data_IF_662012581489
#
_entry.id   IF_662012581489
#
_cell.length_a   1.000
_cell.length_b   1.000
_cell.length_c   1.000
_cell.angle_alpha   90.00
_cell.angle_beta   90.00
_cell.angle_gamma   90.00
#
_symmetry.space_group_name_H-M   'P 1'
#
loop_
_entity.id
_entity.type
_entity.pdbx_description
1 polymer ?
#
# COMPACT_ATOMS: atom_id res chain seq x y z
N UNK A 1 -6.15 -33.96 39.01
CA UNK A 1 -4.90 -33.15 39.18
C UNK A 1 -4.87 -32.70 37.77
N UNK A 2 -4.84 -31.37 37.88
CA UNK A 2 -3.41 -30.08 37.25
C UNK A 2 -4.57 -30.04 35.83
N UNK A 3 -4.80 -28.72 35.37
CA UNK A 3 -4.13 -27.37 35.88
C UNK A 3 -4.98 -26.21 35.44
N UNK A 4 -5.36 -25.21 35.95
CA UNK A 4 -5.77 -24.03 35.32
C UNK A 4 -5.09 -23.09 34.37
N UNK A 5 -5.17 -23.32 32.97
CA UNK A 5 -4.68 -22.21 31.69
C UNK A 5 -5.80 -20.79 31.83
N UNK A 6 -5.77 -20.03 32.62
CA UNK A 6 -6.14 -18.66 31.52
C UNK A 6 -5.35 -18.25 30.77
N UNK A 7 -5.74 -17.78 29.80
CA UNK A 7 -4.96 -16.88 29.06
C UNK A 7 -5.68 -16.05 27.38
N UNK A 8 -6.22 -15.10 27.13
CA UNK A 8 -6.27 -14.22 26.44
C UNK A 8 -7.28 -14.88 25.10
N UNK A 9 -8.18 -14.22 24.97
CA UNK A 9 -9.50 -13.38 23.95
C UNK A 9 -9.88 -12.82 23.79
N UNK A 10 -9.51 -11.57 24.47
CA UNK A 10 -10.87 -10.68 24.43
C UNK A 10 -10.31 -9.37 23.58
N UNK A 11 -9.33 -9.89 22.58
CA UNK A 11 -9.14 -8.56 21.86
C UNK A 11 -9.20 -9.11 20.39
N UNK A 12 -10.19 -10.46 19.72
CA UNK A 12 -10.44 -10.89 19.00
C UNK A 12 -12.21 -9.85 18.13
N UNK A 13 -13.00 -9.35 19.23
CA UNK A 13 -13.93 -8.74 18.66
C UNK A 13 -14.27 -7.83 17.95
N UNK A 14 -13.45 -6.90 18.64
CA UNK A 14 -13.62 -5.56 17.56
C UNK A 14 -12.85 -5.58 16.21
N UNK A 15 -12.28 -6.57 15.50
CA UNK A 15 -12.07 -6.58 14.08
C UNK A 15 -12.97 -7.30 14.06
N UNK A 16 -14.16 -8.30 14.06
CA UNK A 16 -15.06 -8.63 13.15
C UNK A 16 -16.17 -7.75 12.68
N UNK A 17 -16.31 -6.67 13.71
CA UNK A 17 -17.45 -5.88 13.31
C UNK A 17 -17.19 -4.55 12.32
N UNK A 18 -16.17 -4.05 11.74
CA UNK A 18 -15.55 -3.38 10.99
C UNK A 18 -15.64 -4.08 9.36
N UNK A 19 -15.41 -5.07 9.17
CA UNK A 19 -15.51 -6.28 7.98
C UNK A 19 -16.26 -6.78 7.72
N UNK A 20 -17.86 -6.88 9.08
CA UNK A 20 -18.98 -7.29 8.00
C UNK A 20 -19.47 -6.15 8.15
N UNK A 21 -19.63 -5.26 8.24
CA UNK A 21 -20.25 -4.01 7.01
C UNK A 21 -19.44 -3.62 5.78
N UNK A 22 -18.33 -4.37 5.55
CA UNK A 22 -17.83 -4.04 3.88
C UNK A 22 -18.68 -5.34 3.17
N UNK A 23 -18.34 -6.78 3.82
CA UNK A 23 -19.35 -7.65 3.12
C UNK A 23 -20.95 -7.11 3.33
N UNK A 24 -21.69 -6.50 4.15
CA UNK A 24 -23.03 -6.03 4.05
C UNK A 24 -23.04 -5.37 2.55
N UNK A 25 -22.21 -4.45 2.05
CA UNK A 25 -22.01 -3.68 0.79
C UNK A 25 -22.35 -5.03 -0.53
N UNK A 26 -21.83 -6.19 -0.03
CA UNK A 26 -21.47 -6.87 -1.23
C UNK A 26 -23.06 -7.99 -1.29
N UNK A 27 -23.85 -8.29 0.10
CA UNK A 27 -25.26 -8.81 -0.07
C UNK A 27 -26.19 -7.72 -0.67
N UNK A 28 -26.02 -6.88 -0.47
CA UNK A 28 -27.53 -5.67 -0.85
C UNK A 28 -27.10 -5.89 -2.34
N UNK A 29 -26.32 -5.87 -3.06
CA UNK A 29 -26.16 -6.31 -4.67
C UNK A 29 -26.89 -7.22 -4.64
N UNK A 30 -26.98 -8.56 -4.42
CA UNK A 30 -27.88 -10.00 -4.29
C UNK A 30 -29.18 -9.46 -4.12
N UNK A 31 -29.73 -9.10 -3.05
CA UNK A 31 -31.37 -8.44 -3.41
C UNK A 31 -31.77 -7.97 -4.28
N UNK A 32 -31.36 -6.79 -5.23
CA UNK A 32 -31.85 -6.10 -6.04
C UNK A 32 -31.62 -7.22 -7.48
N UNK A 33 -31.11 -8.30 -7.43
CA UNK A 33 -30.60 -8.91 -9.06
C UNK A 33 -32.67 -9.57 -8.69
N UNK A 34 -32.81 -10.40 -7.41
CA UNK A 34 -34.49 -11.38 -7.41
C UNK A 34 -35.66 -10.29 -7.92
N UNK A 35 -35.32 -8.90 -7.14
CA UNK A 35 -37.02 -8.51 -7.88
C UNK A 35 -36.81 -7.96 -9.46
N UNK A 36 -35.52 -7.78 -9.84
CA UNK A 36 -35.83 -6.78 -11.28
C UNK A 36 -36.23 -8.36 -12.08
N UNK A 37 -36.09 -9.59 -12.09
CA UNK A 37 -36.06 -10.53 -12.73
C UNK A 37 -37.58 -11.27 -12.82
N UNK A 38 -38.54 -10.94 -12.06
CA UNK A 38 -39.92 -11.26 -12.09
C UNK A 38 -40.58 -10.04 -13.59
N UNK A 39 -40.47 -8.80 -13.69
CA UNK A 39 -41.27 -8.14 -14.67
C UNK A 39 -41.33 -7.58 -15.79
N UNK A 40 -40.35 -8.32 -16.34
CA UNK A 40 -39.77 -7.69 -17.99
C UNK A 40 -40.03 -8.68 -18.94
N UNK A 41 -41.00 -9.49 -19.12
CA UNK A 41 -40.92 -10.87 -19.92
C UNK A 41 -40.96 -10.61 -21.14
N UNK A 42 -41.72 -9.58 -21.92
CA UNK A 42 -41.63 -10.15 -23.13
C UNK A 42 -41.40 -9.18 -24.71
N UNK A 43 -42.03 -8.17 -24.76
CA UNK A 43 -41.44 -7.08 -25.51
C UNK A 43 -40.29 -5.98 -25.12
N UNK A 44 -39.28 -6.32 -24.03
CA UNK A 44 -38.71 -5.58 -22.70
C UNK A 44 -37.49 -6.48 -23.15
N UNK A 45 -37.49 -7.56 -23.65
CA UNK A 45 -36.34 -8.55 -23.80
C UNK A 45 -35.17 -8.47 -24.14
N UNK A 46 -35.30 -7.63 -25.14
CA UNK A 46 -34.45 -6.95 -26.44
C UNK A 46 -33.86 -5.79 -25.86
N UNK A 47 -34.85 -4.59 -25.34
CA UNK A 47 -34.91 -3.29 -25.09
C UNK A 47 -33.77 -3.63 -23.36
N UNK A 48 -34.35 -4.41 -22.63
CA UNK A 48 -33.09 -5.04 -21.86
C UNK A 48 -31.96 -5.77 -21.86
N UNK A 49 -32.21 -6.21 -22.86
CA UNK A 49 -30.72 -6.76 -23.77
C UNK A 49 -29.24 -5.69 -23.92
N UNK A 50 -30.20 -4.64 -24.85
CA UNK A 50 -29.71 -3.57 -24.49
C UNK A 50 -29.47 -2.94 -23.32
N UNK A 51 -30.08 -2.42 -22.86
CA UNK A 51 -29.74 -1.84 -21.58
C UNK A 51 -28.93 -2.56 -20.32
N UNK A 52 -28.96 -3.78 -20.74
CA UNK A 52 -28.01 -4.61 -19.80
C UNK A 52 -26.64 -4.76 -20.11
N UNK A 53 -26.41 -4.62 -21.93
CA UNK A 53 -25.60 -4.40 -22.34
C UNK A 53 -24.97 -3.34 -22.28
N UNK A 54 -25.64 -2.09 -21.99
CA UNK A 54 -25.24 -0.40 -21.49
C UNK A 54 -24.55 -0.76 -20.33
N UNK A 55 -25.70 -1.47 -19.20
CA UNK A 55 -24.86 -1.31 -18.04
C UNK A 55 -24.13 -2.41 -17.64
N UNK A 56 -23.49 -3.27 -18.72
CA UNK A 56 -21.94 -4.30 -18.45
C UNK A 56 -21.62 -3.12 -18.87
N UNK A 57 -21.27 -2.82 -20.12
CA UNK A 57 -19.94 -1.87 -20.81
C UNK A 57 -19.79 -0.74 -19.66
N UNK A 58 -20.98 -0.25 -18.67
CA UNK A 58 -20.78 0.79 -17.91
C UNK A 58 -20.37 0.14 -16.60
N UNK A 59 -20.65 -1.06 -16.04
CA UNK A 59 -20.08 -1.55 -15.26
C UNK A 59 -18.43 -1.42 -15.30
N UNK A 60 -17.84 -2.45 -16.32
CA UNK A 60 -17.03 -2.75 -16.75
C UNK A 60 -16.11 -1.17 -17.42
N UNK A 61 -16.69 -0.24 -17.21
CA UNK A 61 -15.71 0.96 -17.39
C UNK A 61 -15.61 1.53 -16.18
N UNK A 62 -16.48 0.86 -15.26
CA UNK A 62 -16.24 1.88 -13.83
C UNK A 62 -15.13 0.81 -13.35
N UNK A 63 -15.08 -0.40 -13.17
CA UNK A 63 -14.29 -0.79 -12.89
C UNK A 63 -12.85 -0.93 -13.27
N UNK A 64 -12.74 -0.58 -14.62
CA UNK A 64 -11.20 -0.07 -14.90
C UNK A 64 -10.63 1.35 -15.05
N UNK A 65 -12.08 2.33 -14.46
CA UNK A 65 -11.66 3.11 -13.51
C UNK A 65 -11.71 3.08 -12.33
N UNK A 66 -11.58 2.34 -11.86
CA UNK A 66 -11.50 1.97 -10.25
C UNK A 66 -10.04 1.71 -10.21
N UNK A 67 -9.75 0.53 -11.27
CA UNK A 67 -8.31 -0.30 -11.43
C UNK A 67 -6.98 1.13 -11.81
N UNK A 68 -7.42 1.77 -12.35
CA UNK A 68 -6.73 2.99 -12.68
C UNK A 68 -6.46 3.86 -11.19
N UNK A 69 -7.79 4.03 -10.36
CA UNK A 69 -7.74 5.38 -9.57
C UNK A 69 -6.63 4.24 -8.39
N UNK A 70 -6.63 3.08 -7.98
CA UNK A 70 -6.02 2.22 -7.38
C UNK A 70 -4.57 2.21 -7.68
N UNK A 71 -4.05 2.11 -8.89
CA UNK A 71 -2.71 1.75 -9.52
C UNK A 71 -2.37 3.64 -9.62
N UNK A 72 -3.21 4.44 -9.50
CA UNK A 72 -2.75 6.25 -9.04
C UNK A 72 -2.23 6.41 -7.53
N UNK A 73 -3.43 5.99 -6.94
CA UNK A 73 -2.62 5.59 -5.12
C UNK A 73 -1.84 5.22 -4.47
N UNK A 74 -1.69 3.65 -5.16
CA UNK A 74 -0.23 2.95 -5.32
C UNK A 74 1.02 4.00 -5.97
N UNK A 75 0.84 4.39 -6.72
CA UNK A 75 2.39 5.28 -7.15
C UNK A 75 2.65 6.22 -6.17
N UNK A 76 1.28 6.47 -5.96
CA UNK A 76 1.39 8.01 -4.84
C UNK A 76 2.29 7.59 -3.84
N UNK A 77 1.50 5.94 -3.21
CA UNK A 77 2.67 5.40 -1.99
C UNK A 77 4.00 5.03 -2.12
N UNK A 78 4.29 4.61 -3.35
CA UNK A 78 5.50 4.11 -3.94
C UNK A 78 6.35 5.73 -3.83
N UNK A 79 6.00 6.62 -4.48
CA UNK A 79 7.05 8.42 -4.40
C UNK A 79 7.05 8.31 -3.27
N UNK A 80 6.24 8.34 -2.59
CA UNK A 80 6.14 8.89 -0.69
C UNK A 80 7.24 7.77 -0.26
N UNK A 81 7.50 7.05 -0.14
CA UNK A 81 8.10 5.80 0.11
C UNK A 81 9.32 6.13 -0.21
N UNK A 82 10.11 6.39 -1.32
CA UNK A 82 10.94 6.11 -1.84
C UNK A 82 12.02 7.85 -1.59
N UNK A 83 10.55 8.78 -1.35
CA UNK A 83 11.10 10.34 -0.19
C UNK A 83 11.76 9.95 1.00
N UNK A 84 10.81 9.29 1.50
CA UNK A 84 11.20 9.12 2.95
C UNK A 84 12.80 8.50 3.35
N UNK A 85 12.50 7.33 2.60
CA UNK A 85 13.63 6.69 2.22
C UNK A 85 15.21 7.62 1.96
N UNK A 86 15.23 8.30 0.90
CA UNK A 86 15.69 9.41 0.93
C UNK A 86 15.95 10.36 1.87
N UNK A 87 15.08 10.58 2.53
CA UNK A 87 15.45 11.63 3.54
C UNK A 87 15.86 10.73 4.84
N UNK A 88 15.68 9.70 5.01
CA UNK A 88 16.36 8.93 5.62
C UNK A 88 17.98 8.81 5.97
N UNK A 89 17.95 8.05 4.31
CA UNK A 89 19.70 8.33 4.23
C UNK A 89 20.05 9.73 4.29
N UNK A 90 19.44 10.98 4.24
CA UNK A 90 20.30 12.35 4.83
C UNK A 90 20.33 11.99 6.06
N UNK A 91 19.36 11.76 6.98
CA UNK A 91 19.39 11.67 8.17
C UNK A 91 20.81 11.01 8.84
N UNK A 92 20.98 9.80 8.08
CA UNK A 92 22.07 8.38 8.85
C UNK A 92 23.62 9.28 8.29
N UNK A 93 23.63 10.17 7.22
CA UNK A 93 24.74 10.82 6.84
C UNK A 93 25.15 11.47 7.44
N UNK A 94 24.03 12.80 8.14
CA UNK A 94 24.18 13.87 9.20
C UNK A 94 24.75 13.09 10.34
N UNK A 95 23.99 11.94 10.90
CA UNK A 95 24.38 11.35 12.08
C UNK A 95 26.07 10.77 12.08
N UNK A 96 26.20 10.54 11.03
CA UNK A 96 27.84 10.02 11.14
C UNK A 96 28.84 11.25 10.76
N UNK A 97 28.53 12.17 10.69
CA UNK A 97 29.07 13.03 10.64
C UNK A 97 29.45 13.97 11.68
N UNK A 98 28.05 13.57 12.51
CA UNK A 98 28.26 14.38 13.78
C UNK A 98 28.90 13.48 15.21
N UNK A 99 29.06 12.54 14.65
CA UNK A 99 29.76 10.99 15.47
C UNK A 99 31.38 11.32 14.98
N UNK A 100 31.74 11.89 13.71
CA UNK A 100 33.28 12.27 13.88
C UNK A 100 33.38 13.73 14.56
N UNK A 101 32.37 14.68 14.19
CA UNK A 101 32.66 16.10 14.81
C UNK A 101 33.19 16.06 16.61
N UNK A 102 32.08 14.74 17.11
CA UNK A 102 32.26 14.79 18.40
C UNK A 102 33.47 14.29 18.91
N UNK A 103 33.86 13.44 18.27
CA UNK A 103 35.39 12.96 18.62
C UNK A 103 36.40 13.73 18.65
N UNK A 104 36.19 15.35 18.18
CA UNK A 104 36.98 16.26 17.88
C UNK A 104 36.71 17.13 18.62
N UNK A 105 35.98 17.04 19.95
CA UNK A 105 35.54 17.96 20.61
C UNK A 105 35.09 18.98 20.90
N UNK A 106 34.12 19.58 20.08
CA UNK A 106 33.72 20.87 20.01
C UNK A 106 32.19 20.91 20.69
N UNK A 107 31.93 22.02 20.89
CA UNK A 107 30.47 22.41 22.10
C UNK A 107 29.47 21.46 22.19
N UNK A 108 30.07 20.46 23.56
CA UNK A 108 28.54 19.22 23.64
C UNK A 108 27.27 19.38 23.16
N UNK A 109 26.75 21.55 23.77
CA UNK A 109 25.52 21.12 24.38
C UNK A 109 24.85 21.74 23.22
N UNK A 110 25.61 22.15 21.96
CA UNK A 110 24.55 22.39 20.68
C UNK A 110 24.66 21.25 19.84
N UNK A 111 25.45 20.16 20.14
CA UNK A 111 25.27 18.61 19.60
C UNK A 111 24.17 18.34 20.07
N UNK A 112 24.23 18.39 21.20
CA UNK A 112 22.90 17.36 22.48
C UNK A 112 21.42 17.82 21.71
N UNK A 113 20.79 19.26 21.78
CA UNK A 113 19.96 19.98 20.97
C UNK A 113 19.88 19.80 19.34
N UNK A 114 20.96 19.58 18.92
CA UNK A 114 20.45 19.04 17.29
C UNK A 114 20.04 17.18 17.39
N UNK A 115 20.82 16.43 17.84
CA UNK A 115 20.64 15.53 18.39
C UNK A 115 19.14 15.18 18.89
N UNK A 116 18.57 15.67 19.85
CA UNK A 116 17.14 15.35 19.91
C UNK A 116 16.69 16.06 18.99
N UNK A 117 16.28 17.11 18.39
CA UNK A 117 15.47 16.94 17.02
C UNK A 117 15.61 16.28 16.35
N UNK A 118 16.91 15.92 15.29
CA UNK A 118 17.19 14.39 14.53
C UNK A 118 16.63 13.21 15.29
N UNK A 119 16.59 13.05 16.18
CA UNK A 119 15.81 12.06 16.92
C UNK A 119 14.38 11.63 16.65
N UNK A 120 13.85 12.90 17.15
CA UNK A 120 12.38 13.05 16.40
C UNK A 120 12.03 13.18 15.05
N UNK A 121 12.81 13.65 14.31
CA UNK A 121 12.34 13.40 13.22
C UNK A 121 12.78 11.86 12.57
N UNK A 122 13.93 11.34 13.25
CA UNK A 122 14.04 10.18 12.26
C UNK A 122 13.23 8.94 13.13
N UNK A 123 12.64 9.28 14.26
CA UNK A 123 11.25 8.14 14.75
C UNK A 123 10.02 8.57 13.95
N UNK A 124 9.49 9.93 13.47
CA UNK A 124 8.82 10.27 12.49
C UNK A 124 8.54 9.50 11.38
N UNK A 125 9.72 9.16 10.87
CA UNK A 125 10.44 9.22 9.36
C UNK A 125 10.03 7.29 9.18
N UNK A 126 10.83 6.97 10.18
CA UNK A 126 10.68 5.58 10.78
C UNK A 126 9.14 5.11 10.67
N UNK A 127 8.11 5.83 11.28
CA UNK A 127 6.69 5.35 11.55
C UNK A 127 6.51 5.57 10.23
N UNK A 128 6.37 6.46 9.49
CA UNK A 128 5.83 6.74 8.10
C UNK A 128 6.57 5.52 7.09
N UNK A 129 7.79 5.40 7.52
CA UNK A 129 7.77 4.00 6.30
C UNK A 129 7.13 2.71 6.34
N UNK A 130 7.00 2.76 8.05
CA UNK A 130 6.33 1.31 8.31
C UNK A 130 5.21 1.34 7.96
N UNK A 131 4.46 2.70 8.28
CA UNK A 131 2.65 2.38 7.31
C UNK A 131 2.74 2.41 5.99
N UNK A 132 3.48 3.27 5.04
CA UNK A 132 3.86 2.84 3.84
C UNK A 132 4.01 1.69 3.26
N UNK A 133 4.82 0.80 3.56
CA UNK A 133 5.41 -0.82 3.83
C UNK A 133 4.18 -1.31 3.57
N UNK A 134 3.24 -1.30 4.64
CA UNK A 134 2.32 -1.90 4.88
C UNK A 134 1.31 -1.26 4.05
N UNK A 135 0.95 0.03 3.53
CA UNK A 135 0.09 0.15 2.63
C UNK A 135 0.47 -0.43 1.18
N UNK A 136 1.52 -0.16 0.86
CA UNK A 136 2.14 -0.62 -0.25
C UNK A 136 1.76 -2.65 -0.39
N UNK A 137 1.79 -3.14 0.59
CA UNK A 137 1.60 -4.35 0.77
C UNK A 137 0.22 -4.43 0.63
N UNK A 138 -0.36 -4.01 1.39
CA UNK A 138 -2.03 -4.49 0.97
C UNK A 138 -2.89 -3.77 -0.46
N UNK A 139 -1.85 -2.58 -1.01
CA UNK A 139 -2.54 -2.47 -2.14
C UNK A 139 -2.03 -3.27 -3.20
N UNK A 140 -0.76 -4.33 -3.14
CA UNK A 140 -0.33 -4.67 -3.78
C UNK A 140 -1.23 -6.35 -3.58
N UNK A 141 -1.74 -6.39 -4.09
CA UNK A 141 -3.37 -7.47 -3.79
C UNK A 141 -3.31 -8.82 -4.88
N UNK A 142 -2.30 -8.81 -6.06
CA UNK A 142 -2.34 -9.84 -6.64
C UNK A 142 -1.15 -10.41 -6.25
N UNK A 143 -1.79 -11.69 -5.29
CA UNK A 143 -0.07 -12.70 -4.95
C UNK A 143 0.54 -13.24 -6.02
N UNK A 144 -0.58 -13.80 -6.88
CA UNK A 144 0.28 -14.18 -8.10
C UNK A 144 0.98 -13.28 -9.53
N UNK A 145 0.81 -12.25 -9.19
CA UNK A 145 1.06 -11.14 -10.13
C UNK A 145 2.93 -11.13 -10.22
N UNK A 146 3.57 -11.13 -11.07
CA UNK A 146 5.03 -11.34 -11.03
C UNK A 146 5.78 -10.20 -10.68
N UNK A 147 5.35 -9.11 -11.64
CA UNK A 147 5.62 -8.16 -11.01
C UNK A 147 5.10 -6.98 -9.70
N UNK A 148 4.19 -7.47 -8.93
CA UNK A 148 4.14 -7.10 -7.77
C UNK A 148 4.81 -7.88 -7.03
N UNK A 149 4.99 -9.02 -6.53
CA UNK A 149 6.16 -10.24 -6.50
C UNK A 149 7.28 -9.62 -6.44
N UNK A 150 7.62 -8.71 -7.42
CA UNK A 150 9.03 -7.81 -7.83
C UNK A 150 9.31 -7.08 -6.47
N UNK A 151 7.88 -6.11 -6.61
CA UNK A 151 7.92 -4.80 -5.73
C UNK A 151 7.71 -5.22 -4.55
N UNK A 152 7.25 -6.13 -4.38
CA UNK A 152 7.47 -6.66 -3.15
C UNK A 152 8.85 -7.14 -2.17
N UNK A 153 9.48 -8.13 -3.06
CA UNK A 153 10.54 -8.69 -2.40
C UNK A 153 11.72 -7.46 -2.38
N UNK A 154 11.41 -6.33 -3.27
CA UNK A 154 12.71 -5.23 -3.37
C UNK A 154 11.89 -3.95 -1.94
N UNK A 155 11.15 -3.90 -2.07
CA UNK A 155 10.75 -3.00 -0.96
C UNK A 155 11.12 -4.10 0.06
N UNK A 156 10.99 -5.50 0.27
CA UNK A 156 11.57 -6.20 1.66
C UNK A 156 13.10 -5.57 1.61
N UNK A 157 13.79 -5.79 0.79
CA UNK A 157 14.86 -5.69 0.65
C UNK A 157 15.61 -4.35 1.36
N UNK A 158 14.81 -3.05 0.93
CA UNK A 158 14.93 -1.32 1.33
C UNK A 158 15.11 -1.47 3.01
N UNK A 159 14.01 -2.29 3.08
CA UNK A 159 13.10 -2.42 4.63
C UNK A 159 14.28 -3.21 5.19
N UNK A 160 15.02 -3.69 4.86
CA UNK A 160 15.90 -4.54 5.98
C UNK A 160 17.51 -3.40 5.86
N UNK A 161 17.28 -2.18 5.50
CA UNK A 161 18.60 -1.28 5.20
C UNK A 161 18.06 -0.34 6.78
N UNK A 162 16.82 0.20 6.61
CA UNK A 162 16.90 0.97 7.47
C UNK A 162 16.44 0.52 9.15
N UNK A 163 15.18 -0.90 8.93
CA UNK A 163 15.45 -1.68 10.06
C UNK A 163 16.64 -1.65 10.74
N UNK A 164 17.68 -1.33 10.57
CA UNK A 164 18.95 -1.99 10.77
C UNK A 164 19.79 -0.57 10.92
N UNK A 165 18.96 0.74 10.91
CA UNK A 165 19.23 2.03 10.90
C UNK A 165 20.76 2.41 9.97
N UNK A 166 20.81 1.49 9.15
CA UNK A 166 21.84 1.67 7.79
C UNK A 166 21.19 2.69 6.53
N UNK A 167 22.29 2.76 6.15
CA UNK A 167 21.75 4.00 4.97
C UNK A 167 21.74 3.14 3.69
N UNK A 168 20.38 3.05 3.04
CA UNK A 168 20.16 2.45 1.93
C UNK A 168 20.73 2.48 0.64
N UNK A 169 21.65 1.85 -0.13
CA UNK A 169 22.47 1.66 -1.43
C UNK A 169 21.18 2.62 -2.08
N UNK A 170 21.99 4.00 -2.88
CA UNK A 170 21.32 4.29 -4.09
C UNK A 170 20.59 3.01 -5.26
N UNK A 171 21.90 2.41 -5.41
CA UNK A 171 21.71 0.90 -6.37
C UNK A 171 20.09 0.21 -5.66
N UNK A 172 19.92 0.41 -4.75
CA UNK A 172 18.93 -0.69 -4.31
C UNK A 172 17.33 0.22 -4.35
N UNK A 173 17.48 1.56 -4.70
CA UNK A 173 16.64 2.49 -4.18
C UNK A 173 16.10 2.91 -5.75
N UNK A 174 17.48 2.59 -6.51
CA UNK A 174 17.04 2.94 -8.21
C UNK A 174 16.11 1.50 -8.58
N UNK A 175 16.96 0.49 -8.11
CA UNK A 175 16.32 -0.62 -8.70
C UNK A 175 14.73 -1.24 -8.27
N UNK A 176 14.23 -0.76 -6.93
CA UNK A 176 12.89 -0.64 -6.48
C UNK A 176 12.05 0.39 -7.27
N UNK A 177 12.90 1.87 -7.76
CA UNK A 177 11.60 2.35 -8.27
C UNK A 177 12.09 1.88 -9.78
N UNK A 178 12.50 1.45 -10.23
CA UNK A 178 12.75 0.54 -11.89
C UNK A 178 11.53 -0.47 -11.67
N UNK A 179 11.67 -1.63 -10.82
CA UNK A 179 10.32 -2.50 -10.62
C UNK A 179 9.20 -2.18 -10.33
N UNK A 180 9.04 -0.86 -9.68
CA UNK A 180 7.62 -0.42 -9.81
C UNK A 180 6.97 0.07 -11.14
N UNK A 181 7.82 1.04 -11.71
CA UNK A 181 7.60 1.50 -12.92
C UNK A 181 7.38 0.28 -14.12
N UNK A 182 7.77 -1.11 -13.92
CA UNK A 182 7.87 -2.16 -14.96
C UNK A 182 6.40 -2.60 -14.46
N UNK A 183 6.03 -2.82 -12.91
CA UNK A 183 4.74 -2.80 -12.45
C UNK A 183 3.76 -2.54 -12.83
N UNK A 184 4.15 -0.85 -13.04
CA UNK A 184 2.82 0.51 -13.51
C UNK A 184 2.49 -0.23 -15.17
N UNK A 185 3.77 0.08 -15.73
CA UNK A 185 3.76 0.24 -17.19
C UNK A 185 2.56 -1.70 -17.62
N UNK A 186 3.18 -2.41 -17.32
CA UNK A 186 2.07 -3.67 -17.12
C UNK A 186 0.63 -3.62 -16.69
N UNK A 187 0.68 -2.86 -16.19
CA UNK A 187 -0.86 -2.78 -15.46
C UNK A 187 -1.67 -1.72 -16.39
N UNK A 188 -0.52 -0.84 -17.21
CA UNK A 188 -1.56 0.32 -17.87
C UNK A 188 -1.62 -0.39 -19.46
N UNK A 189 -0.39 -1.65 -19.54
CA UNK A 189 -0.45 -2.10 -20.87
C UNK A 189 -2.10 -2.98 -20.57
N UNK A 190 -2.17 -3.73 -19.65
CA UNK A 190 -3.00 -4.87 -19.89
C UNK A 190 -4.82 -4.10 -19.89
N UNK A 191 -4.70 -3.00 -18.93
CA UNK A 191 -5.91 -1.59 -19.08
C UNK A 191 -6.06 -1.11 -20.59
N UNK A 192 -5.03 -0.96 -21.38
CA UNK A 192 -5.25 -0.58 -22.58
C UNK A 192 -5.90 -1.60 -23.51
N UNK A 193 -5.10 -2.93 -23.39
CA UNK A 193 -6.06 -3.94 -24.32
C UNK A 193 -7.61 -4.84 -24.19
N UNK A 194 -8.01 -4.50 -22.89
CA UNK A 194 -9.38 -4.57 -22.07
C UNK A 194 -10.09 -3.39 -22.60
N UNK A 195 -9.60 -2.52 -22.56
CA UNK A 195 -10.65 -0.86 -23.04
C UNK A 195 -10.63 -0.53 -24.37
N UNK A 196 -9.96 -0.88 -25.32
CA UNK A 196 -9.82 -1.28 -26.72
C UNK A 196 -10.57 -2.05 -27.65
#
# INVERSE_FOLDING_TARGET
>A
MIVMQASQNSLSMINSGLTAAIISGIVAFIGYIINAVMQSRNNSKLLTKQEEIAKMQNDEKLFYEKQIEWANETRKLIAKFVTDCIELNRYIKIAHNLGEETYKGKELQKYVEKADKMSERVEKLTLNLQEETTLIRLYLFHEKDNYEAMVRNKMLAVEQYFSKGQAIPDSELNVFVDVARQMFNHQMEELRTKTA
#
